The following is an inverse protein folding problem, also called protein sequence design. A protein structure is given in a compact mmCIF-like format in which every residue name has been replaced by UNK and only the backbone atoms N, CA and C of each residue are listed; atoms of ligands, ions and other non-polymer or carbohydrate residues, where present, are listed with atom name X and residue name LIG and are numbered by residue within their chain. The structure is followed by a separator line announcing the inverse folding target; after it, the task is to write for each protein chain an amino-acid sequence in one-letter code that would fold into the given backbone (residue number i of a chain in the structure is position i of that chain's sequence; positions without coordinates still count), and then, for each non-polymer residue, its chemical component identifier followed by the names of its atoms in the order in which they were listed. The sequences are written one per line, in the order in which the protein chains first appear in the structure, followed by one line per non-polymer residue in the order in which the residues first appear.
data_IF_919370304796
#
_entry.id   IF_919370304796
#
_cell.length_a   1.000
_cell.length_b   1.000
_cell.length_c   1.000
_cell.angle_alpha   90.00
_cell.angle_beta   90.00
_cell.angle_gamma   90.00
#
_symmetry.space_group_name_H-M   'P 1'
#
loop_
_entity.id
_entity.type
_entity.pdbx_description
1 polymer ?
#
# COMPACT_ATOMS: atom_id res chain seq x y z
N UNK A 1 -6.02 2.50 -24.20
CA UNK A 1 -5.77 1.05 -23.64
C UNK A 1 -5.03 1.26 -22.57
N UNK A 2 -5.94 1.13 -21.24
CA UNK A 2 -4.52 0.90 -19.94
C UNK A 2 -3.05 0.56 -20.31
N UNK A 3 -2.34 1.30 -20.42
CA UNK A 3 -1.06 1.14 -20.55
C UNK A 3 -0.33 0.07 -19.97
N UNK A 4 -1.00 0.14 -18.51
CA UNK A 4 -0.30 -0.63 -17.20
C UNK A 4 -1.58 -1.60 -16.63
N UNK A 5 -2.49 -2.26 -17.75
CA UNK A 5 -2.42 -3.44 -17.07
C UNK A 5 -1.39 -4.78 -16.90
N UNK A 6 -0.18 -4.02 -17.47
CA UNK A 6 1.32 -4.96 -17.48
C UNK A 6 1.25 -6.32 -17.79
N UNK A 7 0.10 -6.88 -17.68
CA UNK A 7 0.24 -8.41 -18.27
C UNK A 7 0.25 -8.66 -19.39
N UNK A 8 -0.54 -7.97 -20.69
CA UNK A 8 -0.11 -8.22 -21.92
C UNK A 8 1.55 -7.86 -22.76
N UNK A 9 2.70 -7.07 -21.61
CA UNK A 9 3.21 -6.65 -22.22
C UNK A 9 4.10 -7.34 -21.28
N UNK A 10 4.17 -8.33 -20.61
CA UNK A 10 5.35 -9.02 -20.01
C UNK A 10 6.28 -8.55 -18.64
N UNK A 11 5.75 -7.49 -18.31
CA UNK A 11 6.20 -6.31 -17.06
C UNK A 11 6.24 -7.04 -16.17
N UNK A 12 5.36 -7.94 -15.86
CA UNK A 12 5.18 -8.16 -14.36
C UNK A 12 6.24 -9.71 -14.36
N UNK A 13 6.50 -10.12 -15.11
CA UNK A 13 7.76 -11.07 -15.22
C UNK A 13 9.19 -10.51 -15.22
N UNK A 14 8.89 -9.63 -16.05
CA UNK A 14 10.53 -8.25 -15.94
C UNK A 14 11.12 -7.53 -14.32
N UNK A 15 10.15 -7.30 -13.73
CA UNK A 15 10.12 -6.83 -12.85
C UNK A 15 10.79 -7.53 -10.97
N UNK A 16 10.00 -8.85 -11.97
CA UNK A 16 10.67 -9.95 -10.59
C UNK A 16 12.11 -10.46 -10.89
N UNK A 17 12.53 -10.28 -11.61
CA UNK A 17 13.86 -10.48 -12.31
C UNK A 17 14.48 -9.99 -11.19
N UNK A 18 15.69 -10.57 -10.13
CA UNK A 18 17.14 -10.28 -9.49
C UNK A 18 17.60 -8.98 -9.76
N UNK A 19 18.08 -8.98 -11.56
CA UNK A 19 18.66 -8.36 -12.25
C UNK A 19 18.20 -6.77 -11.93
N UNK A 20 16.71 -6.91 -12.46
CA UNK A 20 15.78 -5.93 -12.48
C UNK A 20 15.48 -5.36 -10.76
N UNK A 21 15.21 -5.96 -10.18
CA UNK A 21 15.13 -5.55 -8.33
C UNK A 21 16.38 -4.68 -7.77
N UNK A 22 17.58 -5.71 -7.84
CA UNK A 22 18.94 -4.78 -7.88
C UNK A 22 19.08 -3.61 -8.21
N UNK A 23 18.75 -3.07 -9.77
CA UNK A 23 18.81 -1.66 -10.20
C UNK A 23 17.73 -1.15 -10.18
N UNK A 24 16.68 -1.44 -9.75
CA UNK A 24 15.69 -1.06 -8.90
C UNK A 24 16.34 -0.27 -7.32
N UNK A 25 16.51 -1.34 -7.08
CA UNK A 25 17.19 -0.72 -5.23
C UNK A 25 18.43 0.36 -5.15
N UNK A 26 18.84 -0.10 -6.13
CA UNK A 26 20.09 0.89 -6.22
C UNK A 26 19.75 2.42 -6.46
N UNK A 27 19.13 2.39 -7.30
CA UNK A 27 18.51 3.78 -7.16
C UNK A 27 17.72 4.39 -6.60
N UNK A 28 16.94 3.38 -5.85
CA UNK A 28 16.01 3.66 -4.55
C UNK A 28 17.08 4.21 -3.57
N UNK A 29 18.39 3.26 -3.28
CA UNK A 29 19.00 3.58 -2.22
C UNK A 29 19.90 5.11 -2.46
N UNK A 30 20.09 5.15 -3.70
CA UNK A 30 21.27 6.34 -3.73
C UNK A 30 20.53 7.52 -3.48
N UNK A 31 18.92 7.96 -3.78
CA UNK A 31 18.36 9.01 -3.60
C UNK A 31 17.17 9.12 -1.65
N UNK A 32 17.85 7.92 -1.03
CA UNK A 32 17.30 7.62 0.44
C UNK A 32 17.64 9.02 1.11
N UNK A 33 19.26 9.47 0.87
CA UNK A 33 20.08 10.33 2.16
C UNK A 33 19.24 11.64 1.35
N UNK A 34 19.41 12.03 0.09
CA UNK A 34 18.66 13.20 -0.19
C UNK A 34 17.25 13.49 0.81
N UNK A 35 15.94 12.64 0.17
CA UNK A 35 14.98 12.85 1.12
C UNK A 35 14.87 12.93 2.81
N UNK A 36 15.75 11.81 3.08
CA UNK A 36 16.15 12.06 4.55
C UNK A 36 16.63 13.27 5.02
N UNK A 37 17.65 13.91 4.36
CA UNK A 37 17.85 15.50 4.40
C UNK A 37 16.67 16.43 4.37
N UNK A 38 15.85 16.58 3.02
CA UNK A 38 14.84 17.41 2.65
C UNK A 38 13.81 17.89 3.45
N UNK A 39 13.31 16.19 3.58
CA UNK A 39 12.18 16.02 4.49
C UNK A 39 12.13 15.08 6.12
N UNK A 40 13.02 14.96 6.76
CA UNK A 40 13.08 14.83 8.21
C UNK A 40 13.99 15.45 8.90
N UNK A 41 15.27 15.70 8.34
CA UNK A 41 16.21 16.71 8.93
C UNK A 41 16.40 16.48 10.69
N UNK A 42 16.18 17.61 11.03
CA UNK A 42 16.17 17.25 12.45
C UNK A 42 14.83 16.83 12.89
N UNK A 43 13.83 17.10 12.48
CA UNK A 43 12.50 17.16 12.49
C UNK A 43 11.81 15.91 12.45
N UNK A 44 12.56 14.75 12.00
CA UNK A 44 12.63 13.01 12.28
C UNK A 44 11.57 12.99 13.69
N UNK A 45 12.00 13.58 14.95
CA UNK A 45 11.30 13.58 15.76
C UNK A 45 9.65 13.23 16.28
N UNK A 46 9.29 14.45 15.51
CA UNK A 46 8.15 15.30 15.23
C UNK A 46 7.37 14.02 14.63
N UNK A 47 8.02 14.18 13.38
CA UNK A 47 6.95 13.23 11.97
C UNK A 47 6.48 11.55 12.59
N UNK A 48 7.88 11.11 12.69
CA UNK A 48 7.54 9.61 13.48
C UNK A 48 6.62 9.49 14.43
N UNK A 49 6.60 10.22 15.90
CA UNK A 49 6.37 10.21 16.95
C UNK A 49 4.41 10.56 16.77
N UNK A 50 4.25 11.33 16.13
CA UNK A 50 2.73 11.83 15.39
C UNK A 50 2.26 10.18 14.53
N UNK A 51 3.00 10.15 13.34
CA UNK A 51 2.27 8.25 12.84
C UNK A 51 1.98 7.70 13.86
N UNK A 52 2.96 7.50 15.18
CA UNK A 52 3.15 6.32 15.95
C UNK A 52 1.79 6.35 16.75
N UNK A 53 1.65 7.71 16.82
CA UNK A 53 0.13 8.23 17.64
C UNK A 53 -1.06 7.96 16.80
N UNK A 54 -1.19 8.42 15.31
CA UNK A 54 -1.97 8.45 14.29
C UNK A 54 -2.32 7.08 13.99
N UNK A 55 -1.08 6.42 13.69
CA UNK A 55 -1.61 4.48 13.74
C UNK A 55 -2.24 3.63 15.05
N UNK A 56 -1.73 3.86 16.06
CA UNK A 56 -2.21 3.26 17.62
C UNK A 56 -3.78 3.40 17.32
N UNK A 57 -4.01 4.96 17.08
CA UNK A 57 -5.54 5.54 17.27
C UNK A 57 -6.28 4.97 16.40
N UNK A 58 -6.19 4.43 15.30
CA UNK A 58 -6.94 3.70 14.25
C UNK A 58 -6.92 2.48 14.07
N UNK A 59 -5.77 1.66 14.63
CA UNK A 59 -5.36 -0.03 14.72
C UNK A 59 -6.07 -0.64 15.59
N UNK A 60 -6.66 0.28 16.62
CA UNK A 60 -7.74 -0.60 17.27
C UNK A 60 -8.95 -1.09 16.88
N UNK A 61 -9.12 -0.48 15.68
CA UNK A 61 -10.88 -0.58 14.99
C UNK A 61 -10.45 -1.45 14.33
N UNK A 62 -9.64 -2.31 13.67
CA UNK A 62 -9.06 -3.13 12.41
C UNK A 62 -8.97 -4.08 13.60
N UNK A 63 -8.24 -4.31 15.07
CA UNK A 63 -8.31 -5.52 15.41
C UNK A 63 -8.91 -6.10 16.32
N UNK A 64 -10.09 -4.88 16.71
CA UNK A 64 -11.56 -5.38 17.11
C UNK A 64 -12.61 -5.90 16.25
N UNK A 65 -12.28 -5.56 14.86
CA UNK A 65 -12.88 -5.97 14.04
C UNK A 65 -13.04 -7.38 13.53
N UNK A 66 -11.33 -7.68 13.58
CA UNK A 66 -10.93 -8.73 12.61
C UNK A 66 -10.67 -9.77 14.13
N UNK A 67 -10.70 -9.50 14.86
CA UNK A 67 -10.09 -10.49 16.08
C UNK A 67 -10.98 -11.80 15.56
N UNK A 68 -10.36 -12.93 16.12
CA UNK A 68 -11.16 -14.33 16.02
C UNK A 68 -12.43 -14.63 16.30
N UNK A 69 -12.96 -13.69 17.24
CA UNK A 69 -14.12 -13.72 18.14
C UNK A 69 -15.10 -13.27 17.48
N UNK A 70 -14.85 -12.10 17.02
CA UNK A 70 -15.62 -10.70 16.59
C UNK A 70 -15.73 -11.44 14.84
N UNK A 71 -15.36 -11.94 14.16
CA UNK A 71 -15.32 -13.28 12.99
C UNK A 71 -16.30 -14.15 12.88
N UNK A 72 -15.96 -14.84 14.06
CA UNK A 72 -17.03 -15.95 14.72
C UNK A 72 -18.49 -15.39 14.73
N UNK A 73 -18.88 -14.33 15.26
CA UNK A 73 -19.99 -13.92 15.96
C UNK A 73 -20.83 -13.06 14.20
N UNK A 74 -19.60 -12.40 13.22
CA UNK A 74 -20.11 -12.21 12.20
C UNK A 74 -20.43 -13.23 10.84
N UNK A 75 -19.91 -14.49 11.60
CA UNK A 75 -20.55 -15.83 10.50
C UNK A 75 -22.38 -15.42 10.42
N UNK A 76 -22.58 -15.43 12.24
CA UNK A 76 -24.24 -15.62 12.15
C UNK A 76 -24.61 -14.00 11.66
N UNK A 77 -24.23 -13.08 11.22
CA UNK A 77 -24.77 -11.94 10.91
C UNK A 77 -23.62 -11.29 9.83
N UNK A 78 -24.02 -11.74 9.00
CA UNK A 78 -23.14 -10.92 7.74
C UNK A 78 -23.04 -8.87 7.11
N UNK A 79 -24.69 -8.63 7.71
CA UNK A 79 -24.92 -7.66 7.71
C UNK A 79 -24.53 -7.08 8.47
N UNK A 80 -24.57 -7.00 9.83
CA UNK A 80 -23.55 -6.59 10.91
C UNK A 80 -22.44 -6.30 10.42
N UNK A 81 -21.33 -7.46 9.79
CA UNK A 81 -19.63 -7.60 9.58
C UNK A 81 -20.24 -6.33 8.41
N UNK A 82 -21.19 -6.24 7.35
CA UNK A 82 -21.03 -5.20 6.08
C UNK A 82 -21.56 -3.51 6.86
N UNK A 83 -21.97 -3.47 8.06
CA UNK A 83 -22.59 -2.46 8.51
C UNK A 83 -21.03 -1.56 9.02
N UNK A 84 -20.28 -2.79 9.79
CA UNK A 84 -18.78 -2.09 10.78
C UNK A 84 -18.28 -1.70 9.47
N UNK A 85 -17.82 -2.71 8.45
CA UNK A 85 -17.27 -2.29 7.69
C UNK A 85 -17.22 -0.99 7.00
N UNK A 86 -18.74 -0.40 6.88
CA UNK A 86 -18.96 0.90 6.52
C UNK A 86 -19.10 1.95 6.83
N UNK A 87 -18.89 1.70 8.48
CA UNK A 87 -18.96 3.25 9.52
C UNK A 87 -17.59 3.06 10.21
N UNK A 88 -16.93 2.03 11.08
CA UNK A 88 -16.83 1.85 11.61
C UNK A 88 -14.58 1.66 11.38
N UNK A 89 -14.58 1.15 10.49
CA UNK A 89 -13.25 0.56 9.30
C UNK A 89 -12.86 1.99 8.92
N UNK A 90 -11.75 2.02 9.31
CA UNK A 90 -11.45 3.58 8.57
C UNK A 90 -11.24 4.08 7.54
N UNK A 91 -10.49 2.69 6.71
CA UNK A 91 -10.38 2.72 5.20
C UNK A 91 -11.98 3.04 4.30
N UNK A 92 -12.32 1.92 4.57
CA UNK A 92 -13.66 1.44 3.86
C UNK A 92 -14.68 2.98 4.03
N UNK A 93 -15.08 3.49 5.43
CA UNK A 93 -15.86 4.49 6.01
C UNK A 93 -15.36 6.17 5.27
N UNK A 94 -14.06 5.92 5.12
CA UNK A 94 -13.36 7.32 4.78
C UNK A 94 -13.99 7.43 2.80
N UNK A 95 -13.83 6.34 2.46
CA UNK A 95 -13.63 6.07 1.10
C UNK A 95 -14.97 6.19 0.56
N UNK A 96 -16.30 5.63 1.37
CA UNK A 96 -17.19 6.05 0.79
C UNK A 96 -17.92 7.87 1.30
N UNK A 97 -17.18 8.38 1.96
CA UNK A 97 -17.59 9.09 2.70
C UNK A 97 -17.08 10.58 1.45
N UNK A 98 -15.86 10.32 0.77
CA UNK A 98 -15.34 10.81 -0.29
C UNK A 98 -16.10 11.35 -1.54
N UNK A 99 -16.23 12.76 -1.91
CA UNK A 99 -16.63 13.51 -2.82
C UNK A 99 -16.10 12.79 -4.38
N UNK A 100 -15.18 12.43 -4.65
CA UNK A 100 -14.02 12.00 -5.36
C UNK A 100 -14.68 11.33 -6.76
N UNK A 101 -14.65 11.70 -7.82
CA UNK A 101 -15.39 10.87 -9.40
C UNK A 101 -14.20 9.80 -9.20
N UNK A 102 -13.60 9.55 -9.06
CA UNK A 102 -12.20 8.48 -9.85
C UNK A 102 -13.47 7.09 -8.46
N UNK A 103 -13.72 7.95 -7.42
CA UNK A 103 -14.58 6.46 -6.16
C UNK A 103 -16.05 5.92 -6.76
N UNK A 104 -16.45 6.85 -7.63
CA UNK A 104 -17.75 6.64 -7.55
C UNK A 104 -18.16 5.13 -7.75
N UNK A 105 -17.41 4.73 -8.72
CA UNK A 105 -17.48 3.39 -9.04
C UNK A 105 -17.26 2.15 -7.87
N UNK A 106 -16.53 2.72 -7.68
CA UNK A 106 -15.51 1.35 -6.37
C UNK A 106 -17.60 1.63 -5.54
N UNK A 107 -17.28 2.74 -4.62
CA UNK A 107 -18.40 3.22 -3.81
C UNK A 107 -19.84 2.46 -4.58
N UNK A 108 -20.38 2.79 -5.77
CA UNK A 108 -21.41 1.67 -6.21
C UNK A 108 -21.54 0.17 -6.25
N UNK A 109 -20.13 -0.59 -6.45
CA UNK A 109 -19.86 -1.88 -6.68
C UNK A 109 -19.60 -2.32 -5.05
N UNK A 110 -19.01 -1.95 -3.89
CA UNK A 110 -19.04 -1.97 -2.65
C UNK A 110 -20.88 -2.39 -1.94
N UNK A 111 -21.33 -0.82 -2.37
CA UNK A 111 -22.72 -1.55 -1.44
C UNK A 111 -23.23 -2.08 -2.29
N UNK A 112 -23.29 -2.58 -3.50
CA UNK A 112 -23.80 -3.83 -4.03
C UNK A 112 -23.53 -5.42 -3.80
N UNK A 113 -22.00 -4.72 -3.28
CA UNK A 113 -21.65 -6.61 -2.73
C UNK A 113 -22.49 -6.85 -1.71
N UNK A 114 -22.71 -8.18 -1.83
CA UNK A 114 -23.10 -9.35 -1.05
C UNK A 114 -22.37 -9.44 0.56
N UNK A 115 -23.05 -8.84 1.72
CA UNK A 115 -22.52 -9.19 2.93
C UNK A 115 -21.57 -10.11 3.09
N UNK A 116 -22.25 -11.42 2.50
CA UNK A 116 -21.52 -12.86 3.00
C UNK A 116 -20.42 -12.76 2.19
N UNK A 117 -20.57 -12.73 0.97
CA UNK A 117 -19.30 -12.36 -0.13
C UNK A 117 -17.65 -11.76 0.78
N UNK A 118 -18.03 -10.32 1.10
CA UNK A 118 -17.53 -9.63 1.53
C UNK A 118 -16.92 -9.91 3.29
N UNK A 119 -17.88 -10.78 3.66
CA UNK A 119 -17.15 -11.15 4.96
C UNK A 119 -15.98 -13.02 4.67
N UNK A 120 -16.88 -13.72 3.91
CA UNK A 120 -15.96 -14.84 3.13
C UNK A 120 -14.36 -14.13 2.85
N UNK A 121 -14.84 -13.51 2.21
CA UNK A 121 -13.16 -12.90 1.67
C UNK A 121 -12.37 -12.17 2.41
N UNK A 122 -13.05 -11.67 3.65
CA UNK A 122 -11.95 -11.33 5.05
C UNK A 122 -11.61 -12.21 5.68
N UNK A 123 -12.40 -13.33 5.79
CA UNK A 123 -12.34 -14.32 6.44
C UNK A 123 -10.94 -14.92 5.92
N UNK A 124 -11.26 -15.26 4.51
CA UNK A 124 -9.85 -15.72 3.89
C UNK A 124 -8.56 -15.31 4.20
N UNK A 125 -8.35 -13.73 4.19
CA UNK A 125 -7.57 -12.58 4.14
C UNK A 125 -6.82 -12.92 5.80
N UNK A 126 -7.43 -13.28 6.61
CA UNK A 126 -7.42 -13.42 7.95
C UNK A 126 -6.73 -14.95 8.23
N UNK A 127 -7.18 -16.03 7.84
CA UNK A 127 -6.85 -17.12 7.50
C UNK A 127 -5.86 -17.44 6.73
N UNK A 128 -5.45 -17.05 5.77
CA UNK A 128 -4.09 -16.54 5.14
C UNK A 128 -2.93 -15.95 5.89
N UNK A 129 -3.44 -14.44 6.90
CA UNK A 129 -2.44 -14.06 7.66
C UNK A 129 -1.96 -14.75 8.83
N UNK A 130 -2.90 -15.45 9.33
CA UNK A 130 -2.55 -16.21 10.79
C UNK A 130 -1.42 -17.08 10.00
N UNK A 131 -2.02 -18.11 9.23
CA UNK A 131 -1.01 -19.37 9.07
C UNK A 131 0.91 -18.35 8.23
N UNK A 132 0.36 -17.37 7.22
CA UNK A 132 1.81 -16.89 6.74
C UNK A 132 2.68 -16.46 8.11
N UNK A 133 1.81 -16.20 9.36
CA UNK A 133 2.78 -15.57 10.26
C UNK A 133 3.34 -16.12 11.17
N UNK A 134 2.52 -17.42 10.82
CA UNK A 134 3.70 -19.17 12.03
C UNK A 134 4.59 -19.23 11.50
N UNK A 135 4.77 -19.01 10.10
CA UNK A 135 5.76 -18.93 8.70
C UNK A 135 6.93 -18.36 8.64
N UNK A 136 6.26 -17.19 8.81
CA UNK A 136 7.07 -15.99 8.82
C UNK A 136 7.60 -15.05 10.41
N UNK A 137 8.31 -15.49 11.09
CA UNK A 137 8.71 -15.07 12.68
C UNK A 137 9.15 -13.64 12.47
N UNK A 138 9.09 -13.18 13.41
CA UNK A 138 9.32 -11.42 13.00
C UNK A 138 10.82 -11.28 13.03
N UNK A 139 11.76 -12.17 13.51
CA UNK A 139 13.29 -12.05 13.77
C UNK A 139 14.18 -12.75 12.24
N UNK A 140 12.89 -13.77 12.02
CA UNK A 140 13.41 -14.21 10.53
C UNK A 140 12.91 -12.88 9.40
N UNK A 141 11.81 -12.71 9.61
CA UNK A 141 11.18 -11.68 8.11
C UNK A 141 12.04 -10.80 8.21
N UNK A 142 12.64 -9.91 9.65
CA UNK A 142 13.37 -8.74 9.47
C UNK A 142 14.69 -8.97 8.34
N UNK A 143 15.49 -10.04 7.96
CA UNK A 143 16.53 -10.52 7.47
C UNK A 143 16.25 -11.09 6.14
N UNK A 144 15.08 -10.84 5.42
CA UNK A 144 14.70 -10.95 4.16
C UNK A 144 15.35 -10.23 2.98
N UNK A 145 15.68 -10.66 2.05
CA UNK A 145 16.37 -10.03 0.94
C UNK A 145 16.56 -10.29 -0.33
N UNK A 146 15.24 -11.47 -0.37
CA UNK A 146 15.25 -12.29 -1.82
C UNK A 146 12.94 -12.22 -1.68
N UNK A 147 12.76 -11.93 -3.09
CA UNK A 147 11.10 -11.98 -3.40
C UNK A 147 10.33 -13.01 -2.53
N UNK A 148 11.41 -14.27 -3.42
CA UNK A 148 10.49 -15.50 -2.89
C UNK A 148 9.88 -15.84 -1.31
N UNK A 149 11.16 -15.16 -0.78
CA UNK A 149 11.21 -15.32 1.00
C UNK A 149 9.37 -14.68 1.34
N UNK A 150 9.15 -13.70 0.61
CA UNK A 150 8.04 -13.30 1.01
C UNK A 150 6.96 -14.10 1.45
N UNK A 151 6.44 -14.95 0.11
CA UNK A 151 5.32 -15.70 0.28
C UNK A 151 4.03 -15.10 0.17
N UNK A 152 4.01 -13.81 -0.47
CA UNK A 152 2.84 -12.96 -0.21
C UNK A 152 2.12 -13.12 -1.60
N UNK A 153 2.17 -13.96 -2.39
CA UNK A 153 1.86 -13.79 -3.74
C UNK A 153 0.33 -13.91 -3.54
N UNK A 154 -0.18 -15.16 -2.99
CA UNK A 154 -1.42 -15.49 -2.98
C UNK A 154 -2.33 -14.14 -2.95
N UNK A 155 -1.94 -13.08 -2.02
CA UNK A 155 -2.61 -12.03 -1.34
C UNK A 155 -2.78 -11.06 -2.85
N UNK A 156 -2.02 -11.10 -3.78
CA UNK A 156 -2.39 -10.71 -5.29
C UNK A 156 -3.49 -11.91 -6.30
N UNK A 157 -3.14 -13.08 -6.45
CA UNK A 157 -3.18 -13.80 -6.95
C UNK A 157 -4.73 -14.56 -6.34
N UNK A 158 -4.93 -15.20 -5.60
CA UNK A 158 -6.19 -15.94 -4.95
C UNK A 158 -7.55 -15.07 -5.15
N UNK A 159 -8.44 -15.98 -6.10
CA UNK A 159 -9.72 -15.16 -6.34
C UNK A 159 -10.46 -15.63 -5.60
N UNK A 160 -10.10 -16.36 -4.33
CA UNK A 160 -11.20 -16.57 -2.76
C UNK A 160 -10.73 -15.17 -1.73
N UNK A 161 -9.36 -14.45 -1.94
CA UNK A 161 -9.32 -13.36 -1.61
C UNK A 161 -9.60 -12.15 -2.38
N UNK A 162 -10.88 -12.19 -3.10
CA UNK A 162 -10.86 -10.86 -3.95
C UNK A 162 -12.22 -10.71 -4.32
N UNK A 163 -12.53 -9.43 -4.20
CA UNK A 163 -14.01 -9.18 -5.24
C UNK A 163 -13.29 -7.88 -5.97
N UNK A 164 -14.26 -8.61 -7.32
CA UNK A 164 -13.30 -7.24 -8.23
C UNK A 164 -14.15 -5.90 -7.94
N UNK A 165 -13.53 -5.18 -8.33
CA UNK A 165 -13.81 -3.79 -8.19
C UNK A 165 -14.09 -3.38 -6.91
N UNK A 166 -13.86 -4.69 -6.11
CA UNK A 166 -14.18 -4.00 -4.56
C UNK A 166 -13.07 -4.09 -3.88
N UNK A 167 -12.62 -5.60 -3.51
CA UNK A 167 -11.74 -6.12 -2.45
C UNK A 167 -10.38 -6.35 -3.61
N UNK A 168 -9.62 -5.54 -3.43
CA UNK A 168 -8.25 -5.62 -4.03
C UNK A 168 -7.14 -5.48 -3.07
N UNK A 169 -5.88 -5.31 -3.44
CA UNK A 169 -4.65 -5.50 -2.75
C UNK A 169 -4.55 -3.87 -2.13
N UNK A 170 -5.14 -2.86 -2.20
CA UNK A 170 -5.11 -1.60 -1.77
C UNK A 170 -5.73 -1.76 -0.24
N UNK A 171 -7.44 -2.51 -0.36
CA UNK A 171 -7.86 -2.15 1.05
C UNK A 171 -7.20 -3.58 1.75
N UNK A 172 -6.89 -4.58 1.52
CA UNK A 172 -6.12 -6.13 2.13
C UNK A 172 -4.77 -5.36 3.06
N UNK A 173 -3.87 -4.74 1.92
CA UNK A 173 -2.84 -3.88 2.41
C UNK A 173 -2.93 -3.54 3.62
N UNK A 174 -3.76 -2.03 3.65
CA UNK A 174 -4.07 -1.55 5.03
C UNK A 174 -4.51 -2.03 5.88
N UNK A 175 -5.79 -3.26 5.87
CA UNK A 175 -6.25 -3.57 6.93
C UNK A 175 -5.06 -4.97 7.72
N UNK A 176 -4.60 -5.39 6.58
CA UNK A 176 -3.32 -6.39 7.25
C UNK A 176 -2.33 -5.46 8.03
N UNK A 177 -1.88 -4.12 7.59
CA UNK A 177 -0.75 -3.15 8.55
C UNK A 177 -1.35 -2.96 9.50
N UNK A 178 -2.74 -2.59 10.12
CA UNK A 178 -3.10 -2.12 11.10
C UNK A 178 -3.59 -3.57 11.90
N UNK A 179 -3.30 -4.56 11.71
CA UNK A 179 -3.24 -5.35 12.07
C UNK A 179 -1.78 -6.03 12.14
N UNK A 180 -0.81 -5.96 11.67
CA UNK A 180 1.02 -6.31 12.42
C UNK A 180 1.26 -5.44 11.32
N UNK A 181 1.86 -4.07 11.69
CA UNK A 181 2.61 -3.14 11.05
C UNK A 181 4.01 -3.83 11.50
N UNK A 182 4.75 -4.86 11.87
CA UNK A 182 5.87 -5.41 11.92
C UNK A 182 6.26 -6.02 10.74
N UNK A 183 5.13 -6.56 9.73
CA UNK A 183 5.54 -7.65 8.89
C UNK A 183 4.42 -7.26 7.40
N UNK A 184 3.55 -6.52 7.82
CA UNK A 184 2.64 -5.60 6.60
C UNK A 184 3.06 -4.53 6.51
N UNK A 185 3.50 -3.71 5.29
CA UNK A 185 3.41 -2.61 4.70
C UNK A 185 2.37 -2.16 4.11
N UNK A 186 1.55 -0.73 4.64
CA UNK A 186 0.87 -0.67 4.00
C UNK A 186 0.81 0.02 1.80
N UNK A 187 -0.09 -0.98 0.70
CA UNK A 187 0.64 -0.42 -0.13
C UNK A 187 -0.38 0.58 -0.07
N UNK A 188 -0.40 2.14 0.21
CA UNK A 188 -1.27 2.78 0.27
C UNK A 188 -0.86 3.38 -1.19
N UNK A 189 -1.61 4.83 -1.41
CA UNK A 189 -1.12 5.46 -2.73
C UNK A 189 0.58 6.13 -2.55
N UNK A 190 0.71 6.87 -1.12
CA UNK A 190 2.33 7.28 -0.89
C UNK A 190 2.93 6.47 -1.46
N UNK A 191 2.94 5.17 -0.73
CA UNK A 191 3.59 3.82 -0.73
C UNK A 191 4.85 3.81 -2.52
N UNK A 192 3.38 3.96 -3.72
CA UNK A 192 4.44 3.48 -4.91
C UNK A 192 4.54 4.76 -5.26
N UNK A 193 3.87 6.07 -4.94
CA UNK A 193 4.39 7.61 -5.42
C UNK A 193 5.71 7.66 -4.76
N UNK A 194 5.81 7.20 -3.66
CA UNK A 194 6.95 7.46 -2.67
C UNK A 194 8.24 6.46 -3.68
N UNK A 195 7.63 5.23 -3.81
CA UNK A 195 8.97 4.78 -5.00
C UNK A 195 9.27 4.94 -5.92
N UNK A 196 8.01 5.73 -6.53
CA UNK A 196 8.08 6.92 -7.90
C UNK A 196 9.48 8.01 -8.23
N UNK A 197 9.05 8.43 -7.00
CA UNK A 197 9.65 9.46 -6.51
C UNK A 197 11.39 9.42 -5.82
N UNK A 198 11.55 8.29 -6.07
CA UNK A 198 12.96 7.76 -4.80
C UNK A 198 13.63 6.80 -6.18
N UNK A 199 12.68 7.01 -7.30
CA UNK A 199 13.43 6.46 -8.67
C UNK A 199 13.81 7.11 -9.48
N UNK A 200 13.44 8.85 -9.09
CA UNK A 200 13.51 9.99 -10.17
C UNK A 200 13.00 9.51 -11.07
N UNK A 201 11.69 9.11 -11.43
CA UNK A 201 10.51 8.84 -12.87
C UNK A 201 11.42 7.52 -13.41
N UNK A 202 12.46 6.74 -13.29
CA UNK A 202 13.09 5.68 -13.85
C UNK A 202 12.10 4.81 -14.36
N UNK A 203 12.03 4.70 -16.16
CA UNK A 203 11.30 3.72 -16.63
C UNK A 203 12.02 2.13 -16.16
N UNK A 204 13.27 2.18 -15.74
CA UNK A 204 13.96 0.80 -15.92
C UNK A 204 14.27 0.15 -17.53
N UNK A 205 13.58 1.27 -18.63
CA UNK A 205 13.88 0.28 -20.03
C UNK A 205 12.57 -0.84 -20.22
N UNK A 206 11.68 -0.52 -19.19
CA UNK A 206 10.27 -1.50 -19.44
C UNK A 206 9.35 -1.48 -20.98
N UNK A 207 8.90 -2.17 -21.33
CA UNK A 207 8.11 -2.63 -22.53
C UNK A 207 6.99 -0.86 -22.66
N UNK A 208 6.35 -0.55 -21.62
CA UNK A 208 5.63 0.78 -21.56
C UNK A 208 6.57 2.03 -21.66
N UNK A 209 7.58 1.87 -21.94
CA UNK A 209 8.57 3.30 -21.53
C UNK A 209 7.95 4.08 -20.42
N UNK A 210 7.23 3.40 -19.44
CA UNK A 210 7.01 4.01 -17.94
C UNK A 210 7.64 3.23 -16.82
N UNK A 211 7.18 4.28 -15.43
CA UNK A 211 7.78 3.66 -14.60
C UNK A 211 7.19 1.80 -14.09
N UNK A 212 7.46 1.51 -12.85
CA UNK A 212 6.86 0.22 -12.61
C UNK A 212 6.08 0.54 -11.46
N UNK A 213 5.92 1.72 -10.60
CA UNK A 213 4.88 2.30 -9.43
C UNK A 213 3.65 3.20 -9.75
N UNK A 214 3.55 3.09 -11.19
CA UNK A 214 2.78 4.15 -11.93
C UNK A 214 1.99 3.59 -12.86
N UNK A 215 0.76 3.66 -13.62
CA UNK A 215 -0.09 3.47 -14.45
C UNK A 215 -0.61 4.60 -15.09
N UNK A 216 -0.34 4.99 -16.18
CA UNK A 216 -1.54 5.64 -17.12
C UNK A 216 -2.01 5.40 -17.51
N UNK A 217 -3.28 6.08 -17.32
CA UNK A 217 -5.64 6.21 -17.94
C UNK A 217 -4.94 6.90 -19.21
N UNK A 218 -5.09 6.37 -20.20
CA UNK A 218 -5.82 6.74 -21.31
C UNK A 218 -6.63 6.28 -22.14
N UNK A 219 -7.80 5.88 -21.56
CA UNK A 219 -8.88 5.37 -21.84
C UNK A 219 -10.10 6.41 -21.71
N UNK A 220 -9.83 7.19 -20.69
CA UNK A 220 -10.87 8.00 -19.86
C UNK A 220 -9.60 9.59 -19.91
N UNK A 221 -9.75 10.48 -20.91
CA UNK A 221 -8.81 11.95 -20.82
C UNK A 221 -9.57 12.71 -20.01
N UNK A 222 -8.89 13.54 -19.29
CA UNK A 222 -9.61 13.97 -18.52
C UNK A 222 -10.63 15.21 -19.39
N UNK A 223 -11.50 16.29 -19.07
CA UNK A 223 -12.29 17.10 -20.17
C UNK A 223 -10.89 18.11 -20.38
N UNK A 224 -9.83 18.25 -20.36
CA UNK A 224 -8.69 18.98 -21.26
C UNK A 224 -7.99 18.43 -21.76
N UNK A 225 -8.09 16.86 -22.24
CA UNK A 225 -7.55 16.11 -22.78
C UNK A 225 -5.93 15.58 -22.22
N UNK A 226 -5.96 15.88 -21.26
CA UNK A 226 -5.29 15.15 -20.19
C UNK A 226 -4.85 13.75 -19.60
N UNK A 227 -3.99 12.88 -20.03
CA UNK A 227 -4.05 11.64 -19.21
C UNK A 227 -4.02 11.92 -17.71
N UNK A 228 -4.57 10.78 -17.20
CA UNK A 228 -4.49 10.48 -15.96
C UNK A 228 -3.62 9.36 -15.53
N UNK A 229 -2.29 9.88 -14.47
CA UNK A 229 -1.60 9.09 -13.78
C UNK A 229 -1.52 8.40 -12.30
N UNK A 230 -2.04 7.32 -12.02
CA UNK A 230 -1.73 7.06 -11.15
C UNK A 230 -1.04 6.00 -9.98
N UNK A 231 -1.34 5.51 -9.34
CA UNK A 231 -0.21 4.49 -8.71
C UNK A 231 -0.86 3.29 -9.27
N UNK A 232 0.09 2.26 -9.93
CA UNK A 232 0.02 0.84 -10.12
C UNK A 232 -0.77 0.03 -9.11
N UNK A 233 -2.16 0.03 -9.89
CA UNK A 233 -3.18 -0.98 -9.04
C UNK A 233 -2.38 -2.80 -8.62
N UNK A 234 -1.97 -2.85 -9.76
CA UNK A 234 -1.41 -4.13 -9.71
C UNK A 234 -0.10 -4.74 -9.51
N UNK A 235 0.26 -3.91 -8.66
CA UNK A 235 2.34 -3.81 -8.38
C UNK A 235 2.32 -4.77 -7.49
N UNK A 236 3.25 -5.73 -7.34
CA UNK A 236 2.95 -6.90 -7.18
C UNK A 236 3.39 -6.66 -5.63
N UNK A 237 3.11 -7.50 -4.29
CA UNK A 237 2.57 -7.07 -2.97
C UNK A 237 3.79 -7.54 -2.38
N UNK A 238 4.42 -8.63 -2.93
CA UNK A 238 5.87 -8.91 -2.31
C UNK A 238 6.54 -8.17 -2.72
N UNK A 239 6.98 -7.84 -3.98
CA UNK A 239 8.40 -7.06 -4.29
C UNK A 239 8.25 -5.82 -3.92
N UNK A 240 6.49 -4.69 -3.27
CA UNK A 240 6.65 -3.60 -2.63
C UNK A 240 7.40 -4.10 -1.81
N UNK A 241 6.43 -5.04 -0.73
CA UNK A 241 7.13 -5.28 0.46
C UNK A 241 8.51 -5.72 0.90
N UNK A 242 9.35 -6.46 -0.29
CA UNK A 242 10.79 -6.28 -0.74
C UNK A 242 11.71 -4.66 -0.27
N UNK A 243 11.05 -3.28 -1.38
CA UNK A 243 11.79 -2.68 -1.23
C UNK A 243 11.38 -1.84 0.71
N UNK A 244 9.98 -1.93 0.40
CA UNK A 244 9.51 -1.14 2.15
C UNK A 244 10.81 -2.28 3.24
N UNK A 245 11.06 -3.53 3.46
CA UNK A 245 11.47 -3.88 4.14
C UNK A 245 13.36 -3.07 4.19
N UNK A 246 13.59 -2.95 2.55
CA UNK A 246 15.04 -2.83 3.01
C UNK A 246 15.05 -0.94 3.06
N UNK A 247 14.45 -0.51 3.04
CA UNK A 247 13.67 0.86 3.38
C UNK A 247 13.40 1.09 4.89
N UNK A 248 13.04 0.11 5.42
CA UNK A 248 13.04 0.08 6.74
C UNK A 248 14.09 -0.34 7.37
N UNK A 249 15.57 -1.09 7.01
CA UNK A 249 16.62 -1.39 7.69
C UNK A 249 17.49 -0.23 7.24
N UNK A 250 17.38 0.72 5.92
CA UNK A 250 18.17 1.89 5.53
C UNK A 250 17.44 3.12 7.22
N UNK A 251 16.18 2.69 7.39
CA UNK A 251 15.67 4.08 8.17
C UNK A 251 15.83 3.89 9.67
N UNK A 252 16.07 2.90 10.05
CA UNK A 252 16.51 2.54 11.50
C UNK A 252 17.83 3.34 11.97
N UNK A 253 18.87 2.93 11.65
CA UNK A 253 20.37 4.00 12.25
C UNK A 253 20.13 5.14 12.06
N UNK A 254 18.99 5.77 11.32
CA UNK A 254 18.98 7.17 10.93
C UNK A 254 18.12 7.67 12.43
N UNK A 255 16.76 7.12 12.28
CA UNK A 255 15.56 7.52 13.17
C UNK A 255 16.14 6.87 14.80
N UNK A 256 16.89 5.94 15.03
CA UNK A 256 17.44 6.08 16.45
C UNK A 256 18.83 7.40 16.33
N UNK A 257 19.49 7.36 15.84
CA UNK A 257 20.59 8.88 15.74
C UNK A 257 19.35 9.99 15.95
N UNK A 258 18.36 10.02 15.51
CA UNK A 258 17.87 11.19 15.29
C UNK A 258 17.23 11.21 16.91
N UNK A 259 17.04 10.48 17.56
CA UNK A 259 16.44 10.40 18.80
C UNK A 259 15.09 9.68 19.30
N UNK A 260 14.47 9.07 18.39
CA UNK A 260 13.19 8.08 17.90
C UNK A 260 13.75 6.57 18.33
N UNK A 261 13.26 5.65 19.73
CA UNK A 261 13.56 4.79 19.40
C UNK A 261 12.96 4.11 17.99
N UNK A 262 13.55 3.21 17.25
CA UNK A 262 12.94 2.45 16.10
C UNK A 262 12.53 1.32 16.85
N UNK A 263 10.99 0.89 16.74
CA UNK A 263 10.16 -0.39 16.77
C UNK A 263 10.21 -1.29 15.32
N UNK A 264 10.90 -2.27 15.84
CA UNK A 264 10.42 -3.42 14.73
C UNK A 264 9.07 -3.93 14.39
N UNK A 265 8.33 -3.83 15.43
CA UNK A 265 6.84 -3.90 15.55
C UNK A 265 5.78 -3.38 14.51
N UNK A 266 6.28 -1.42 14.84
CA UNK A 266 6.19 -0.63 13.74
C UNK A 266 6.80 0.11 12.59
N UNK A 267 7.76 -0.85 12.28
CA UNK A 267 8.76 -0.38 11.16
C UNK A 267 7.76 -0.23 10.22
N UNK A 268 6.76 -0.52 9.43
CA UNK A 268 6.18 -0.06 8.48
C UNK A 268 5.39 1.49 8.57
N UNK A 269 5.09 1.35 10.07
CA UNK A 269 4.51 3.09 9.90
C UNK A 269 5.43 4.07 9.68
N UNK A 270 6.89 4.00 10.00
CA UNK A 270 8.05 4.59 9.77
C UNK A 270 8.12 4.65 7.96
N UNK A 271 8.13 3.40 7.85
CA UNK A 271 8.00 3.56 6.09
C UNK A 271 7.09 4.04 5.57
N UNK A 272 5.44 4.29 5.96
CA UNK A 272 4.74 5.13 5.30
C UNK A 272 4.44 6.32 5.47
N UNK A 273 5.09 6.89 6.73
CA UNK A 273 5.86 8.31 7.30
C UNK A 273 6.13 8.57 5.96
N UNK A 274 7.23 8.16 5.99
CA UNK A 274 8.44 8.41 4.81
C UNK A 274 7.29 8.48 3.97
N UNK A 275 7.05 7.59 3.12
CA UNK A 275 6.71 8.15 1.63
C UNK A 275 5.90 9.13 1.42
N UNK A 276 4.95 9.29 2.95
CA UNK A 276 4.00 10.64 2.57
C UNK A 276 4.85 11.69 3.02
N UNK A 277 5.76 12.09 3.28
CA UNK A 277 6.81 13.02 3.35
C UNK A 277 7.35 13.04 1.91
N UNK A 278 7.95 12.07 1.30
CA UNK A 278 8.29 12.26 -0.15
C UNK A 278 6.79 13.02 -0.63
N UNK A 279 6.17 12.31 -0.66
CA UNK A 279 5.04 12.89 -1.34
C UNK A 279 4.41 14.42 -1.22
N UNK A 280 4.67 14.55 0.05
CA UNK A 280 4.19 15.84 0.70
C UNK A 280 5.44 17.27 -0.16
N UNK A 281 6.41 16.76 -0.63
CA UNK A 281 7.76 17.87 -1.00
C UNK A 281 6.77 17.48 -2.54
N UNK A 282 6.32 16.53 -3.20
CA UNK A 282 5.80 16.35 -4.43
C UNK A 282 4.61 16.59 -5.09
N UNK A 283 3.69 17.16 -3.90
CA UNK A 283 2.47 17.27 -3.86
C UNK A 283 2.27 18.04 -5.66
N UNK A 284 2.93 18.90 -6.13
CA UNK A 284 2.22 19.76 -7.23
C UNK A 284 3.00 18.64 -8.27
N UNK A 285 3.76 17.96 -8.35
CA UNK A 285 3.66 16.70 -8.95
C UNK A 285 2.54 16.25 -9.07
N UNK A 286 2.22 15.60 -8.56
CA UNK A 286 0.95 14.42 -7.83
C UNK A 286 -0.17 15.32 -8.49
N UNK A 287 -0.56 16.42 -8.18
CA UNK A 287 -1.67 17.41 -8.24
C UNK A 287 -1.60 17.20 -10.08
N UNK A 288 -0.28 17.64 -10.82
CA UNK A 288 -0.27 17.67 -12.16
C UNK A 288 -0.45 16.24 -12.63
N UNK A 289 0.10 15.33 -12.16
CA UNK A 289 0.00 13.79 -12.60
C UNK A 289 -1.89 13.11 -12.69
N UNK A 290 -2.86 13.38 -11.81
CA UNK A 290 -4.21 13.16 -11.61
C UNK A 290 -4.99 14.23 -12.06
N UNK A 291 -4.93 15.24 -12.35
CA UNK A 291 -4.90 16.30 -13.41
C UNK A 291 -6.42 17.55 -12.35
N UNK A 292 -5.80 18.91 -11.94
CA UNK A 292 -6.03 19.41 -10.86
C UNK A 292 -7.63 19.78 -10.40
N UNK A 293 -8.24 19.55 -11.31
CA UNK A 293 -9.48 19.78 -11.66
C UNK A 293 -10.66 18.17 -10.43
N UNK A 294 -9.64 17.31 -10.25
CA UNK A 294 -10.88 15.99 -9.27
C UNK A 294 -10.28 16.27 -8.24
N UNK A 295 -9.35 17.22 -7.63
CA UNK A 295 -9.36 17.60 -6.07
C UNK A 295 -10.50 19.29 -5.59
N UNK A 296 -10.67 19.86 -6.54
CA UNK A 296 -11.92 20.65 -6.25
C UNK A 296 -13.20 20.11 -6.20
N UNK A 297 -13.69 19.59 -5.53
CA UNK A 297 -15.42 19.46 -5.27
C UNK A 297 -15.28 19.14 -3.36
#
# INVERSE_FOLDING_TARGET
MIRSTNRELGEFDLIRKPEHVAKVWAEIESRLPKYWESTLGSMAPFHFIGAIDDYNSEAEKYRELFSAEAMDEFHDDPNSFKQTLMHDVPVTARTLRQKRAELKEWQMHFRRSSPNDLLTVFANVMDFQETWREAHPPAEYAGYDALEEFELDPLDDDETMRILKVVGMGIKSIILHHLDAGRFPARSRYGLYGLFFLTGHNTFGLPSDSSEFVMINDEDPTSSGSLIMDQNYWYPYGLFSLYALRISRWLEPHINAGGVKFDANLRFVFVERFFKLICDEHNDDLKTMRDYERFDV
#
